data_IF_334339705897
#
_entry.id   IF_334339705897
#
_cell.length_a   1.000
_cell.length_b   1.000
_cell.length_c   1.000
_cell.angle_alpha   90.00
_cell.angle_beta   90.00
_cell.angle_gamma   90.00
#
_symmetry.space_group_name_H-M   'P 1'
#
loop_
_entity.id
_entity.type
_entity.pdbx_description
1 polymer ?
#
# COMPACT_ATOMS: atom_id res chain seq x y z
N UNK A 1 -25.05 -15.85 45.86
CA UNK A 1 -25.31 -14.80 45.31
C UNK A 1 -26.39 -13.74 46.65
N UNK A 2 -26.45 -12.97 46.90
CA UNK A 2 -25.77 -11.58 46.19
C UNK A 2 -24.59 -11.17 47.19
N UNK A 3 -23.48 -10.82 47.42
CA UNK A 3 -22.67 -9.73 45.93
C UNK A 3 -23.54 -8.36 46.39
N UNK A 4 -22.48 -7.41 46.76
CA UNK A 4 -22.39 -5.94 46.10
C UNK A 4 -21.27 -5.03 46.77
N UNK A 5 -20.75 -5.34 46.40
CA UNK A 5 -19.54 -4.39 45.31
C UNK A 5 -19.31 -3.06 45.95
N UNK A 6 -17.72 -4.03 46.16
CA UNK A 6 -16.69 -2.52 46.51
C UNK A 6 -16.53 -1.88 45.47
N UNK A 7 -17.10 -0.85 45.77
CA UNK A 7 -16.78 0.51 44.57
C UNK A 7 -15.72 0.63 44.32
N UNK A 8 -15.56 1.01 42.97
CA UNK A 8 -14.24 1.29 42.33
C UNK A 8 -14.30 2.78 42.38
N UNK A 9 -13.68 3.40 43.27
CA UNK A 9 -13.31 4.22 43.74
C UNK A 9 -12.26 5.06 42.87
N UNK A 10 -12.21 5.90 41.96
CA UNK A 10 -11.60 6.13 40.91
C UNK A 10 -9.74 6.57 41.21
N UNK A 11 -8.97 6.00 41.37
CA UNK A 11 -7.44 6.67 41.49
C UNK A 11 -6.99 6.95 40.77
N UNK A 12 -7.32 7.47 39.96
CA UNK A 12 -6.84 8.86 38.92
C UNK A 12 -5.90 9.70 39.22
N UNK A 13 -6.32 10.50 40.21
CA UNK A 13 -5.25 12.12 40.66
C UNK A 13 -4.45 11.32 41.37
N UNK A 14 -4.09 10.28 42.31
CA UNK A 14 -3.47 10.57 43.13
C UNK A 14 -2.10 10.42 42.47
N UNK A 15 -1.91 9.25 41.04
CA UNK A 15 0.09 9.79 40.75
C UNK A 15 0.04 10.80 39.64
N UNK A 16 -0.68 11.38 39.52
CA UNK A 16 -0.12 12.61 38.78
C UNK A 16 0.88 13.67 39.44
N UNK A 17 2.04 14.09 38.73
CA UNK A 17 3.59 15.09 38.95
C UNK A 17 3.54 16.35 38.58
N UNK A 18 3.03 16.37 37.80
CA UNK A 18 2.77 18.07 37.43
C UNK A 18 2.80 18.93 38.08
N UNK A 19 1.66 18.83 38.78
CA UNK A 19 1.41 19.76 40.10
C UNK A 19 2.05 20.25 41.22
N UNK A 20 2.68 18.81 41.63
CA UNK A 20 3.72 18.33 42.87
C UNK A 20 5.53 19.13 42.13
N UNK A 21 5.24 19.11 41.01
CA UNK A 21 6.44 19.84 40.61
C UNK A 21 6.56 21.14 40.56
N UNK A 22 5.18 21.91 39.92
CA UNK A 22 4.82 23.16 40.13
C UNK A 22 5.54 23.91 41.89
N UNK A 23 4.58 22.91 42.47
CA UNK A 23 4.75 23.31 44.30
C UNK A 23 6.38 23.37 44.28
N UNK A 24 6.70 22.11 44.00
CA UNK A 24 8.20 22.01 44.46
C UNK A 24 9.45 23.03 44.15
N UNK A 25 9.09 23.57 43.33
CA UNK A 25 10.05 24.42 42.30
C UNK A 25 9.72 25.69 42.71
N UNK A 26 8.81 26.31 43.20
CA UNK A 26 8.20 27.33 44.05
C UNK A 26 9.13 27.93 45.54
N UNK A 27 9.19 25.96 46.24
CA UNK A 27 9.76 26.15 47.47
C UNK A 27 11.12 25.97 47.39
N UNK A 28 11.80 25.60 46.47
CA UNK A 28 13.20 25.72 45.70
C UNK A 28 13.82 26.92 45.90
N UNK A 29 13.01 27.81 45.06
CA UNK A 29 13.44 29.15 44.65
C UNK A 29 12.81 30.21 46.37
N UNK A 30 12.37 29.72 46.99
CA UNK A 30 11.77 30.39 48.11
C UNK A 30 12.70 29.84 49.44
N UNK A 31 13.05 28.79 49.39
CA UNK A 31 13.71 28.38 50.58
C UNK A 31 14.89 27.73 50.52
N UNK A 32 15.24 27.06 49.21
CA UNK A 32 16.61 26.43 49.19
C UNK A 32 17.71 27.38 48.59
N UNK A 33 17.35 28.36 47.19
CA UNK A 33 18.05 29.20 46.84
C UNK A 33 19.10 29.47 47.35
N UNK A 34 18.60 30.53 48.68
CA UNK A 34 20.36 30.83 49.43
C UNK A 34 21.40 30.00 49.59
N UNK A 35 21.02 28.46 49.60
CA UNK A 35 22.24 27.79 50.14
C UNK A 35 22.56 27.37 48.47
N UNK A 36 22.03 26.95 48.08
CA UNK A 36 22.33 27.10 46.30
C UNK A 36 23.36 27.73 45.89
N UNK A 37 22.87 29.10 46.42
CA UNK A 37 24.37 30.59 46.04
C UNK A 37 25.26 30.06 46.69
N UNK A 38 25.05 30.11 48.43
CA UNK A 38 25.93 30.33 48.91
C UNK A 38 26.98 29.15 48.82
N UNK A 39 26.20 27.41 48.04
CA UNK A 39 27.31 26.44 48.13
C UNK A 39 28.07 27.21 46.39
N UNK A 40 27.68 27.55 45.63
CA UNK A 40 28.57 27.85 44.51
C UNK A 40 29.66 29.28 44.98
N UNK A 41 29.57 29.97 46.16
CA UNK A 41 30.27 30.57 45.94
C UNK A 41 31.63 30.34 46.01
N UNK A 42 32.96 30.76 45.77
CA UNK A 42 34.32 30.62 45.80
C UNK A 42 34.57 30.65 47.14
N UNK A 43 35.23 29.80 47.80
CA UNK A 43 35.82 30.06 48.60
C UNK A 43 35.10 29.38 50.03
N UNK A 44 33.71 28.95 49.66
CA UNK A 44 32.48 28.78 50.56
C UNK A 44 32.68 27.58 51.29
N UNK A 45 33.79 26.23 51.01
CA UNK A 45 34.10 24.68 51.53
C UNK A 45 33.34 23.85 51.56
N UNK A 46 31.68 24.39 50.88
CA UNK A 46 30.67 23.76 50.46
C UNK A 46 30.83 22.76 48.99
N UNK A 47 31.37 23.34 48.21
CA UNK A 47 31.99 22.61 46.83
C UNK A 47 32.20 21.14 46.83
N UNK A 48 32.06 20.54 47.78
CA UNK A 48 32.19 19.24 47.80
C UNK A 48 30.93 18.47 48.03
N UNK A 49 29.97 18.98 48.90
CA UNK A 49 28.56 18.47 49.08
C UNK A 49 27.52 19.12 47.72
N UNK A 50 26.71 17.74 47.18
CA UNK A 50 25.91 18.42 45.69
C UNK A 50 24.44 18.70 46.74
N UNK A 51 24.07 20.11 46.93
CA UNK A 51 22.90 20.11 47.89
C UNK A 51 21.69 19.56 46.74
N UNK A 52 21.81 19.96 45.63
CA UNK A 52 20.47 20.00 44.43
C UNK A 52 20.46 18.16 44.47
N UNK A 53 21.78 17.52 44.35
CA UNK A 53 21.68 15.52 44.66
C UNK A 53 21.24 15.45 45.69
N UNK A 54 21.50 15.68 46.55
CA UNK A 54 21.23 15.39 48.08
C UNK A 54 20.40 15.64 49.43
N UNK A 55 20.00 16.85 48.66
CA UNK A 55 19.05 17.22 49.74
C UNK A 55 17.78 17.93 49.06
N UNK A 56 17.68 17.96 47.69
CA UNK A 56 16.31 18.37 46.89
C UNK A 56 16.00 17.02 46.18
N UNK A 57 16.69 16.29 45.28
CA UNK A 57 16.55 15.28 44.13
C UNK A 57 16.01 13.93 44.62
N UNK A 58 17.40 13.94 45.73
CA UNK A 58 17.18 12.34 46.86
C UNK A 58 15.57 12.11 47.10
N UNK A 59 15.58 13.53 48.46
CA UNK A 59 14.14 13.77 48.97
C UNK A 59 12.88 13.44 47.86
N UNK A 60 12.93 14.62 47.00
CA UNK A 60 11.80 14.46 45.92
C UNK A 60 11.17 12.99 45.50
N UNK A 61 12.44 12.48 45.24
CA UNK A 61 12.80 10.66 44.78
C UNK A 61 12.24 9.97 45.61
N UNK A 62 12.25 9.89 47.37
CA UNK A 62 12.24 9.05 48.19
C UNK A 62 10.42 9.63 48.55
N UNK A 63 10.09 10.63 48.36
CA UNK A 63 8.63 11.59 48.38
C UNK A 63 8.21 10.76 47.62
N UNK A 64 8.34 10.65 46.27
CA UNK A 64 7.58 10.25 45.24
C UNK A 64 7.54 8.59 45.24
N UNK A 65 8.51 7.82 45.36
CA UNK A 65 8.55 6.65 45.79
C UNK A 65 7.77 6.10 46.89
N UNK A 66 7.27 6.57 47.98
CA UNK A 66 6.27 6.42 48.90
C UNK A 66 5.15 6.41 48.80
N UNK A 67 4.69 7.93 48.07
CA UNK A 67 3.32 8.73 48.30
C UNK A 67 2.55 8.14 46.76
N UNK A 68 3.38 8.49 45.70
CA UNK A 68 2.87 8.10 44.53
C UNK A 68 3.48 7.22 43.35
N UNK A 69 4.08 5.74 44.23
CA UNK A 69 4.75 4.62 43.51
C UNK A 69 4.19 3.80 41.95
N UNK A 70 2.48 4.68 41.50
CA UNK A 70 2.11 4.28 40.68
C UNK A 70 2.43 5.49 39.54
N UNK A 71 2.64 6.41 39.43
CA UNK A 71 3.29 7.52 39.10
C UNK A 71 4.28 6.92 37.75
N UNK A 72 5.22 6.27 38.21
CA UNK A 72 6.52 5.00 37.75
C UNK A 72 5.78 4.18 36.22
N UNK A 73 4.33 4.12 36.70
CA UNK A 73 4.12 2.74 36.25
C UNK A 73 3.48 2.98 34.55
N UNK A 74 4.52 1.93 33.70
CA UNK A 74 4.49 1.96 32.18
C UNK A 74 2.96 1.74 32.13
N UNK A 75 1.91 0.67 32.41
CA UNK A 75 1.07 0.11 32.43
C UNK A 75 -0.43 1.12 32.37
N UNK A 76 0.29 2.54 32.52
CA UNK A 76 -0.69 3.20 31.96
C UNK A 76 -0.20 4.46 31.04
N UNK A 77 -0.23 4.13 29.83
CA UNK A 77 1.28 4.77 28.79
C UNK A 77 0.83 6.38 28.90
N UNK A 78 -0.64 6.51 28.66
CA UNK A 78 -0.27 8.31 28.77
C UNK A 78 -0.04 8.98 30.44
N UNK A 79 -0.42 8.63 31.09
CA UNK A 79 -0.49 8.99 32.69
C UNK A 79 1.02 8.95 32.92
N UNK A 80 2.26 7.98 32.43
CA UNK A 80 3.47 7.89 32.61
C UNK A 80 3.66 8.85 31.63
N UNK A 81 3.76 9.05 30.29
CA UNK A 81 4.48 9.71 29.79
C UNK A 81 4.43 10.71 30.09
N UNK A 82 3.13 11.78 30.63
CA UNK A 82 3.30 13.09 31.00
C UNK A 82 3.71 13.37 32.45
N UNK A 83 3.92 11.95 33.59
CA UNK A 83 4.91 12.37 34.56
C UNK A 83 6.10 11.99 34.14
N UNK A 84 6.69 11.51 32.80
CA UNK A 84 8.16 11.11 32.90
C UNK A 84 8.42 12.55 32.25
N UNK A 85 7.66 13.24 31.26
CA UNK A 85 7.68 14.60 30.49
C UNK A 85 7.82 15.88 32.06
N UNK A 86 6.92 15.51 32.90
CA UNK A 86 7.05 16.75 33.87
C UNK A 86 8.50 16.65 34.63
N UNK A 87 8.79 15.15 34.87
CA UNK A 87 10.03 15.06 35.54
C UNK A 87 11.57 15.91 35.14
N UNK A 88 11.12 15.35 33.39
CA UNK A 88 12.71 15.62 32.63
C UNK A 88 12.38 17.40 33.08
N UNK A 89 11.27 18.04 32.72
CA UNK A 89 11.16 19.62 33.08
C UNK A 89 11.74 19.98 34.34
N UNK A 90 11.40 19.27 35.80
CA UNK A 90 11.99 19.17 36.78
C UNK A 90 13.08 19.25 36.90
N UNK A 91 14.14 18.27 36.31
CA UNK A 91 15.05 17.87 36.51
C UNK A 91 15.98 19.12 35.42
N UNK A 92 15.39 19.52 34.31
CA UNK A 92 16.04 20.68 33.73
C UNK A 92 15.67 21.57 34.80
N UNK A 93 14.52 21.95 35.27
CA UNK A 93 14.58 23.20 35.95
C UNK A 93 15.91 22.84 37.33
N UNK A 94 16.09 21.85 38.12
CA UNK A 94 17.34 22.21 39.15
C UNK A 94 18.67 22.45 38.17
N UNK A 95 18.93 21.72 37.08
CA UNK A 95 20.05 21.87 36.20
C UNK A 95 20.18 23.19 36.03
N UNK A 96 19.26 24.28 36.11
CA UNK A 96 19.41 25.81 36.05
C UNK A 96 19.58 26.24 36.90
N UNK A 97 19.81 25.66 38.05
CA UNK A 97 21.10 26.27 39.28
C UNK A 97 22.46 25.89 39.34
N UNK A 98 22.82 24.80 38.23
CA UNK A 98 24.35 24.61 38.45
C UNK A 98 24.96 25.70 37.63
N UNK A 99 25.98 26.30 37.52
CA UNK A 99 26.61 27.28 37.45
C UNK A 99 27.97 27.16 36.10
N UNK A 100 27.74 25.89 35.63
CA UNK A 100 28.10 25.47 34.27
C UNK A 100 28.03 23.91 33.88
N UNK A 101 28.07 24.24 32.49
CA UNK A 101 27.62 22.73 31.78
C UNK A 101 28.53 21.69 32.66
N UNK A 102 30.02 21.92 33.13
CA UNK A 102 30.77 20.56 34.06
C UNK A 102 29.77 20.46 35.31
N UNK A 103 28.93 21.32 36.22
CA UNK A 103 28.56 21.42 36.65
C UNK A 103 27.10 20.38 36.54
N UNK A 104 26.60 20.51 35.77
CA UNK A 104 25.43 19.96 35.22
C UNK A 104 25.79 18.41 34.79
N UNK A 105 27.19 18.49 34.10
CA UNK A 105 27.35 16.68 33.47
C UNK A 105 27.83 15.89 35.11
N UNK A 106 28.30 17.06 36.35
CA UNK A 106 28.47 16.25 37.95
C UNK A 106 27.38 15.57 38.15
N UNK A 107 26.21 16.52 38.16
CA UNK A 107 25.03 16.46 38.57
C UNK A 107 24.96 15.42 38.16
N UNK A 108 24.28 15.06 36.88
CA UNK A 108 23.88 13.92 36.06
C UNK A 108 24.45 13.02 36.57
N UNK A 109 25.62 12.83 36.87
CA UNK A 109 26.47 11.74 37.07
C UNK A 109 26.34 10.90 38.76
N UNK A 110 26.42 11.93 39.23
CA UNK A 110 25.41 11.66 40.95
C UNK A 110 24.47 10.36 40.63
N UNK A 111 24.30 9.52 41.72
CA UNK A 111 24.31 7.92 42.17
C UNK A 111 22.45 8.75 42.19
N UNK A 112 22.03 9.48 42.99
CA UNK A 112 20.56 9.92 42.93
C UNK A 112 19.73 9.91 41.51
N UNK A 113 20.62 10.93 40.77
CA UNK A 113 19.93 10.91 39.27
C UNK A 113 19.72 9.96 38.69
N UNK A 114 21.28 9.28 38.86
CA UNK A 114 20.79 7.90 37.96
C UNK A 114 20.00 7.07 38.43
N UNK A 115 19.47 7.28 39.84
CA UNK A 115 18.41 6.28 40.65
C UNK A 115 17.41 6.60 39.83
N UNK A 116 16.84 7.86 40.29
CA UNK A 116 15.95 8.73 39.77
C UNK A 116 15.22 9.01 38.13
N UNK A 117 16.23 8.52 37.08
CA UNK A 117 16.16 8.11 36.05
C UNK A 117 15.33 6.70 35.99
N UNK A 118 16.42 5.98 36.51
CA UNK A 118 16.06 4.45 36.49
C UNK A 118 14.32 4.06 36.82
N UNK A 119 13.81 4.88 37.61
CA UNK A 119 12.44 4.80 38.04
C UNK A 119 11.64 4.49 36.54
N UNK A 120 11.87 5.47 35.45
CA UNK A 120 11.52 5.64 34.43
C UNK A 120 11.61 4.24 33.03
N UNK A 121 10.64 3.13 33.56
CA UNK A 121 11.23 1.93 32.56
C UNK A 121 10.75 2.36 30.93
N UNK A 122 11.37 3.17 30.56
CA UNK A 122 11.04 3.75 29.09
C UNK A 122 11.27 2.60 27.80
N UNK A 123 12.09 1.46 28.05
CA UNK A 123 12.14 0.69 27.49
C UNK A 123 10.81 -0.80 27.42
N UNK A 124 10.01 -0.77 28.79
CA UNK A 124 8.70 -1.31 28.71
C UNK A 124 7.73 -0.13 28.19
N UNK A 125 7.67 0.75 28.37
CA UNK A 125 7.34 2.06 27.85
C UNK A 125 6.79 2.03 26.62
N UNK A 126 8.30 1.68 25.77
CA UNK A 126 7.96 1.64 24.56
C UNK A 126 7.77 0.20 23.83
N UNK A 127 7.60 -1.02 24.66
CA UNK A 127 6.89 -2.40 24.17
C UNK A 127 5.56 -2.22 24.28
N UNK A 128 4.94 -1.55 25.44
CA UNK A 128 3.87 -1.34 25.06
C UNK A 128 3.05 -0.34 23.83
N UNK A 129 3.33 0.21 24.05
CA UNK A 129 3.29 1.39 22.58
C UNK A 129 3.71 0.81 21.50
N UNK A 130 4.45 -0.13 21.00
CA UNK A 130 4.67 -0.33 20.15
C UNK A 130 3.23 -1.71 20.00
N UNK A 131 3.22 -2.72 20.32
CA UNK A 131 2.20 -3.32 20.37
C UNK A 131 0.63 -2.87 20.86
N UNK A 132 0.36 -1.37 20.78
CA UNK A 132 -0.96 -0.73 20.75
C UNK A 132 -0.66 -0.05 19.15
N UNK A 133 0.21 0.38 18.87
CA UNK A 133 0.02 1.06 17.15
C UNK A 133 0.18 -0.29 16.53
N UNK A 134 1.17 -1.22 16.44
CA UNK A 134 1.51 -2.36 15.33
C UNK A 134 0.33 -3.50 15.59
N UNK A 135 -0.19 -3.35 16.67
CA UNK A 135 -1.84 -4.11 16.56
C UNK A 135 -2.28 -3.56 16.16
N UNK A 136 -2.99 -2.20 16.70
CA UNK A 136 -4.15 -1.64 15.49
C UNK A 136 -4.42 -1.49 14.19
N UNK A 137 -2.76 -1.90 13.30
CA UNK A 137 -2.79 -1.78 11.89
C UNK A 137 -3.11 -3.57 12.02
N UNK A 138 -2.31 -4.46 12.38
CA UNK A 138 -2.50 -5.76 12.63
C UNK A 138 -3.90 -6.87 12.41
N UNK A 139 -4.63 -5.56 13.36
CA UNK A 139 -6.43 -5.39 13.24
C UNK A 139 -7.24 -5.07 12.02
N UNK A 140 -6.48 -4.20 11.76
CA UNK A 140 -7.14 -3.81 10.24
C UNK A 140 -6.72 -4.18 8.83
N UNK A 141 -5.39 -4.86 8.93
CA UNK A 141 -4.96 -5.66 8.04
C UNK A 141 -5.66 -7.33 7.76
N UNK A 142 -6.54 -7.88 9.14
CA UNK A 142 -6.90 -9.33 9.02
C UNK A 142 -8.09 -9.11 8.61
N UNK A 143 -8.76 -7.89 8.59
CA UNK A 143 -10.06 -7.98 7.96
C UNK A 143 -10.43 -8.81 6.96
N UNK A 144 -11.33 -9.33 6.10
CA UNK A 144 -11.50 -10.33 4.96
C UNK A 144 -11.74 -9.56 3.87
N UNK A 145 -11.94 -8.53 3.72
CA UNK A 145 -12.05 -7.31 2.83
C UNK A 145 -11.71 -6.29 2.64
N UNK A 146 -11.66 -5.38 1.35
CA UNK A 146 -11.31 -4.15 1.55
C UNK A 146 -12.61 -3.38 1.93
N UNK A 147 -12.40 -2.37 2.80
CA UNK A 147 -13.50 -1.82 3.77
C UNK A 147 -13.45 -0.42 3.13
N UNK A 148 -14.07 0.16 2.10
CA UNK A 148 -14.54 1.26 1.70
C UNK A 148 -14.87 2.48 2.62
N UNK A 149 -14.71 3.59 3.56
CA UNK A 149 -15.26 4.20 4.53
C UNK A 149 -15.96 5.31 3.78
N UNK A 150 -17.05 5.86 3.88
CA UNK A 150 -17.66 7.06 3.49
C UNK A 150 -17.15 8.10 4.33
N UNK A 151 -16.97 10.10 3.77
CA UNK A 151 -16.67 10.89 4.59
C UNK A 151 -16.02 10.59 5.06
N UNK A 152 -14.31 10.65 4.97
CA UNK A 152 -13.11 10.80 5.54
C UNK A 152 -12.49 12.58 5.09
N UNK A 153 -12.28 12.99 6.26
CA UNK A 153 -11.48 14.37 5.86
C UNK A 153 -10.59 14.10 5.11
N UNK A 154 -9.60 12.79 5.51
CA UNK A 154 -8.03 12.49 4.55
C UNK A 154 -8.92 11.84 3.51
N UNK A 155 -7.64 12.00 2.17
CA UNK A 155 -8.20 11.89 0.73
C UNK A 155 -8.64 10.21 0.66
N UNK A 156 -8.31 9.45 1.75
CA UNK A 156 -7.68 7.79 1.45
C UNK A 156 -9.43 7.24 1.58
N UNK A 157 -9.31 6.21 1.09
CA UNK A 157 -10.72 5.58 0.97
C UNK A 157 -11.08 4.24 1.91
N UNK A 158 -9.80 3.15 2.02
CA UNK A 158 -9.47 2.24 2.54
C UNK A 158 -9.34 2.20 3.85
N UNK A 159 -10.00 1.13 4.71
CA UNK A 159 -9.49 1.40 6.38
C UNK A 159 -7.92 1.25 6.92
N UNK A 160 -8.05 0.09 5.77
CA UNK A 160 -6.36 -0.52 5.99
C UNK A 160 -5.09 0.82 6.11
N UNK A 161 -5.80 1.59 4.63
CA UNK A 161 -4.83 2.52 4.27
C UNK A 161 -5.28 3.77 5.54
N UNK A 162 -6.12 4.24 5.95
CA UNK A 162 -6.14 4.88 7.08
C UNK A 162 -5.41 5.01 8.56
N UNK A 163 -5.90 3.53 8.53
CA UNK A 163 -4.93 2.81 9.59
C UNK A 163 -3.34 3.04 10.15
N UNK A 164 -2.77 2.77 8.25
CA UNK A 164 -1.35 2.79 8.78
C UNK A 164 -0.83 4.24 8.67
N UNK A 165 -1.87 5.20 8.35
CA UNK A 165 -1.52 6.25 8.52
C UNK A 165 -0.97 7.34 9.85
N UNK A 166 -2.39 6.53 10.67
CA UNK A 166 -3.22 6.76 11.77
C UNK A 166 -1.60 6.35 13.06
N UNK A 167 -1.55 4.86 12.51
CA UNK A 167 -0.63 4.36 12.54
C UNK A 167 1.21 5.69 13.05
N UNK A 168 1.55 5.69 11.23
CA UNK A 168 2.80 6.26 11.43
C UNK A 168 2.53 7.84 12.14
N UNK A 169 1.76 8.54 12.22
CA UNK A 169 1.84 9.66 12.79
C UNK A 169 1.43 9.37 14.30
N UNK A 170 0.68 8.46 14.94
CA UNK A 170 0.72 7.93 16.36
C UNK A 170 2.40 8.07 16.38
N UNK A 171 3.09 7.20 15.57
CA UNK A 171 4.74 6.99 16.70
C UNK A 171 5.13 8.50 16.93
N UNK A 172 5.01 9.58 16.13
CA UNK A 172 5.45 10.65 16.40
C UNK A 172 4.46 11.45 16.89
N UNK A 173 3.51 11.46 17.33
CA UNK A 173 2.56 12.21 18.16
C UNK A 173 3.15 12.85 19.59
N UNK A 174 3.12 14.11 20.20
CA UNK A 174 3.60 14.11 21.40
C UNK A 174 2.84 13.99 22.76
N UNK A 175 1.51 12.91 22.37
CA UNK A 175 1.34 12.30 23.79
C UNK A 175 2.06 10.53 23.70
N UNK A 176 2.93 10.41 22.78
CA UNK A 176 3.36 8.80 22.34
C UNK A 176 5.01 9.25 22.37
N UNK A 177 5.70 9.95 21.90
CA UNK A 177 6.62 9.69 21.21
C UNK A 177 7.47 10.22 23.29
N UNK A 178 8.52 9.60 22.91
CA UNK A 178 9.68 9.96 23.71
C UNK A 178 11.02 9.77 22.37
N UNK A 179 11.70 11.54 22.77
CA UNK A 179 12.88 11.60 22.00
C UNK A 179 14.03 10.86 22.09
N UNK A 180 14.18 10.43 22.94
CA UNK A 180 15.24 9.20 23.96
C UNK A 180 14.94 7.77 22.99
N UNK A 181 14.08 7.40 22.63
CA UNK A 181 13.52 6.31 21.49
C UNK A 181 13.30 6.86 20.56
N UNK A 182 13.46 7.73 19.51
CA UNK A 182 13.36 8.06 18.40
C UNK A 182 14.17 7.28 17.64
N UNK A 183 14.96 6.57 17.53
CA UNK A 183 15.30 5.34 17.06
C UNK A 183 14.21 4.36 16.54
N UNK A 184 13.74 3.84 18.14
CA UNK A 184 13.06 3.17 17.88
C UNK A 184 11.79 2.99 17.60
N UNK A 185 10.86 4.36 17.50
CA UNK A 185 9.93 5.07 16.94
C UNK A 185 9.88 4.95 15.06
N UNK A 186 10.90 5.42 15.18
CA UNK A 186 11.88 5.24 13.47
C UNK A 186 11.38 4.28 12.73
N UNK A 187 11.85 2.83 13.43
CA UNK A 187 12.02 1.43 13.41
C UNK A 187 10.43 1.07 13.00
N UNK A 188 10.03 1.38 13.82
CA UNK A 188 8.09 0.59 14.09
C UNK A 188 7.65 1.41 12.76
N UNK A 189 7.96 2.97 12.28
CA UNK A 189 7.56 3.20 11.50
C UNK A 189 7.63 2.62 9.78
N UNK A 190 9.22 2.65 9.99
CA UNK A 190 9.14 1.61 8.95
C UNK A 190 8.68 0.09 8.44
N UNK A 191 8.82 -0.56 9.75
CA UNK A 191 8.25 -2.15 10.01
C UNK A 191 6.27 -1.85 9.84
N UNK A 192 5.81 -1.05 9.80
CA UNK A 192 4.75 -0.21 9.87
C UNK A 192 4.46 -0.08 8.06
N UNK A 193 5.15 0.66 7.64
CA UNK A 193 5.17 0.44 5.91
C UNK A 193 5.69 -1.02 5.44
N UNK A 194 6.49 -1.55 5.74
CA UNK A 194 6.76 -2.95 5.40
C UNK A 194 5.69 -3.41 5.62
N UNK A 195 5.19 -3.70 6.46
CA UNK A 195 3.90 -5.19 7.46
C UNK A 195 2.65 -4.84 6.03
N UNK A 196 2.51 -3.53 5.65
CA UNK A 196 1.23 -2.91 4.88
C UNK A 196 1.93 -3.38 3.27
N UNK A 197 2.67 -2.77 3.37
CA UNK A 197 3.41 -3.92 1.87
C UNK A 197 3.29 -4.86 1.22
N UNK A 198 3.82 -5.64 2.46
CA UNK A 198 4.10 -7.25 2.36
C UNK A 198 2.48 -7.69 2.27
N UNK A 199 1.57 -7.41 3.38
CA UNK A 199 0.10 -7.82 3.60
C UNK A 199 -0.47 -7.31 1.46
N UNK A 200 -0.53 -6.04 0.82
CA UNK A 200 -0.72 -5.94 0.22
C UNK A 200 -0.10 -6.82 -1.16
N UNK A 201 0.92 -6.99 -1.58
CA UNK A 201 1.54 -7.88 -1.86
C UNK A 201 1.32 -9.36 -1.93
N UNK A 202 1.08 -9.71 -0.84
CA UNK A 202 0.66 -10.97 -0.33
C UNK A 202 -0.72 -11.43 -1.18
N UNK A 203 -1.32 -10.19 -0.53
CA UNK A 203 -2.95 -10.42 -1.64
C UNK A 203 -2.96 -10.64 -3.18
N UNK A 204 -2.43 -9.50 -3.60
CA UNK A 204 -1.97 -9.49 -5.13
C UNK A 204 -2.13 -10.43 -5.74
N UNK A 205 -0.88 -11.72 -4.74
CA UNK A 205 -0.41 -12.63 -5.37
C UNK A 205 -1.57 -13.93 -5.21
N UNK A 206 -2.59 -13.66 -3.98
CA UNK A 206 -3.14 -14.49 -3.90
C UNK A 206 -4.72 -14.38 -5.05
N UNK A 207 -4.61 -13.25 -5.20
CA UNK A 207 -5.47 -12.69 -5.97
C UNK A 207 -5.15 -13.88 -7.87
N UNK A 208 -3.72 -13.40 -8.00
CA UNK A 208 -3.57 -13.96 -9.21
C UNK A 208 -3.54 -15.83 -9.22
N UNK A 209 -2.95 -16.31 -8.15
CA UNK A 209 -2.85 -18.10 -7.99
C UNK A 209 -4.33 -18.71 -7.90
N UNK A 210 -5.34 -17.96 -7.58
CA UNK A 210 -6.74 -18.85 -7.30
C UNK A 210 -6.28 -19.28 -6.43
N UNK A 211 -5.51 -18.88 -5.62
CA UNK A 211 -5.19 -20.25 -4.19
C UNK A 211 -5.50 -19.73 -3.37
N UNK A 212 -6.08 -19.94 -2.57
CA UNK A 212 -7.37 -19.98 -1.31
C UNK A 212 -6.02 -20.30 -0.14
N UNK A 213 -5.69 -19.49 0.95
CA UNK A 213 -5.55 -19.59 2.05
C UNK A 213 -4.14 -19.75 2.32
N UNK A 214 -3.10 -19.42 1.62
CA UNK A 214 -1.82 -19.71 2.01
C UNK A 214 -0.82 -18.92 3.27
N UNK A 215 -1.61 -18.02 3.29
CA UNK A 215 -1.00 -16.53 4.23
C UNK A 215 -2.29 -16.12 4.90
N UNK A 216 -1.98 -15.71 6.15
CA UNK A 216 -3.02 -14.88 6.93
C UNK A 216 -2.77 -13.52 7.04
N UNK A 217 -4.20 -13.18 6.79
CA UNK A 217 -4.22 -11.46 5.87
C UNK A 217 -4.68 -11.10 5.04
N UNK A 218 -4.50 -12.67 3.68
CA UNK A 218 -4.65 -12.20 1.77
C UNK A 218 -5.93 -12.81 2.07
N UNK A 219 -7.28 -13.50 3.06
CA UNK A 219 -8.30 -13.42 2.59
C UNK A 219 -9.07 -12.40 2.01
N UNK A 220 -9.08 -11.06 2.10
CA UNK A 220 -9.38 -10.06 1.24
C UNK A 220 -9.38 -10.54 -0.57
N UNK A 221 -8.45 -10.99 -0.55
CA UNK A 221 -8.40 -11.71 -2.38
C UNK A 221 -9.41 -12.03 -3.23
N UNK A 222 -9.92 -12.53 -1.64
CA UNK A 222 -10.83 -13.65 -2.13
C UNK A 222 -12.49 -12.78 -2.75
N UNK A 223 -12.74 -11.77 -1.85
CA UNK A 223 -14.33 -11.01 -2.24
C UNK A 223 -13.87 -9.68 -2.96
N UNK A 224 -12.21 -9.59 -3.46
CA UNK A 224 -12.07 -8.60 -4.50
C UNK A 224 -12.88 -8.06 -5.68
N UNK A 225 -13.35 -7.82 -5.97
CA UNK A 225 -13.58 -7.41 -7.50
C UNK A 225 -13.01 -6.32 -7.88
N UNK A 226 -12.44 -6.70 -9.84
CA UNK A 226 -11.15 -5.73 -9.69
C UNK A 226 -11.43 -4.21 -9.79
N UNK A 227 -12.73 -3.57 -9.86
CA UNK A 227 -13.06 -2.30 -9.04
C UNK A 227 -12.71 -2.35 -8.44
N UNK A 228 -12.35 -2.26 -7.10
CA UNK A 228 -11.83 -2.83 -5.12
C UNK A 228 -10.28 -2.18 -5.18
N UNK A 229 -9.85 -2.93 -6.59
CA UNK A 229 -8.25 -2.77 -6.47
C UNK A 229 -7.82 -1.15 -7.19
N UNK A 230 -8.98 -0.03 -7.63
CA UNK A 230 -8.98 0.59 -8.19
C UNK A 230 -8.14 1.92 -7.04
N UNK A 231 -9.05 1.60 -6.35
CA UNK A 231 -9.29 1.98 -4.75
C UNK A 231 -7.49 2.30 -4.24
N UNK A 232 -7.55 0.75 -4.15
CA UNK A 232 -6.00 0.19 -3.40
C UNK A 232 -4.89 1.53 -5.10
N UNK A 233 -4.79 1.67 -5.51
CA UNK A 233 -4.35 2.75 -6.29
C UNK A 233 -4.26 3.99 -5.84
N UNK A 234 -5.54 4.40 -6.16
CA UNK A 234 -5.42 5.36 -5.43
C UNK A 234 -5.27 5.64 -3.95
N UNK A 235 -5.47 4.75 -2.69
CA UNK A 235 -4.69 5.25 -1.61
C UNK A 235 -3.35 5.25 -1.44
N UNK A 236 -2.79 3.64 -2.18
CA UNK A 236 -1.05 4.30 -2.92
C UNK A 236 -0.44 5.44 -3.07
N UNK A 237 -1.22 6.25 -3.93
CA UNK A 237 -0.62 7.63 -4.14
C UNK A 237 -0.74 8.43 -3.21
N UNK A 238 -1.85 8.33 -2.81
CA UNK A 238 -2.04 9.24 -2.01
C UNK A 238 -1.24 8.82 -0.19
N UNK A 239 -1.11 7.95 0.02
CA UNK A 239 -0.01 7.37 0.93
C UNK A 239 1.16 7.81 0.92
N UNK A 240 1.85 7.85 -0.57
CA UNK A 240 3.26 7.86 -0.79
C UNK A 240 4.01 9.68 -0.91
N UNK A 241 2.03 10.11 -1.06
CA UNK A 241 2.38 11.86 -1.22
C UNK A 241 2.86 12.35 -0.14
N UNK A 242 1.48 11.37 0.86
CA UNK A 242 1.95 12.22 2.70
C UNK A 242 3.04 11.42 3.44
N UNK A 243 3.62 10.30 3.25
CA UNK A 243 4.98 9.52 3.88
C UNK A 243 6.05 10.56 3.27
N UNK A 244 6.04 11.13 1.96
CA UNK A 244 7.04 11.63 1.51
C UNK A 244 6.95 13.32 1.28
N UNK A 245 5.55 13.93 2.13
CA UNK A 245 5.51 15.26 2.51
C UNK A 245 5.60 15.22 3.92
N UNK A 246 4.16 15.82 3.99
CA UNK A 246 3.66 16.14 5.33
C UNK A 246 4.14 15.34 6.99
N UNK A 247 4.15 14.33 6.27
CA UNK A 247 4.70 12.93 7.39
C UNK A 247 6.45 13.24 7.87
N UNK A 248 7.42 13.38 6.47
CA UNK A 248 8.59 13.28 6.57
C UNK A 248 8.97 14.27 7.34
N UNK A 249 8.51 15.85 6.92
CA UNK A 249 8.98 17.03 7.08
C UNK A 249 8.45 16.87 8.86
N UNK A 250 7.66 16.75 9.23
CA UNK A 250 7.25 16.48 10.81
C UNK A 250 8.01 15.94 11.33
N UNK A 251 8.23 14.58 11.16
CA UNK A 251 10.06 13.73 11.65
C UNK A 251 11.07 14.36 11.45
N UNK A 252 11.71 15.32 10.76
CA UNK A 252 12.72 15.69 10.40
C UNK A 252 12.49 17.06 11.09
N UNK A 253 11.39 17.54 11.59
CA UNK A 253 11.22 18.77 12.52
C UNK A 253 11.41 18.55 14.12
N UNK A 254 10.93 17.40 14.13
CA UNK A 254 10.96 16.48 15.52
C UNK A 254 12.13 16.42 15.70
N UNK A 255 13.28 15.98 15.02
CA UNK A 255 14.84 15.32 14.93
C UNK A 255 15.95 16.41 14.82
N UNK A 256 15.13 17.99 14.49
CA UNK A 256 16.37 18.79 14.12
C UNK A 256 17.38 19.25 15.22
N UNK A 257 17.24 18.58 16.09
CA UNK A 257 18.77 18.85 16.76
C UNK A 257 19.99 17.48 16.84
N UNK A 258 19.32 16.95 15.93
CA UNK A 258 20.65 15.40 15.27
C UNK A 258 21.06 16.44 14.09
N UNK A 259 22.41 15.71 13.77
CA UNK A 259 23.25 16.21 13.37
C UNK A 259 22.76 16.00 11.19
N UNK A 260 23.77 16.80 10.69
CA UNK A 260 22.77 16.78 9.39
C UNK A 260 22.84 15.23 8.47
N UNK A 261 23.86 14.77 8.82
CA UNK A 261 24.17 13.16 8.49
C UNK A 261 23.18 12.20 8.72
N UNK A 262 22.45 12.52 10.38
CA UNK A 262 21.24 11.33 10.46
C UNK A 262 19.90 12.07 10.16
N UNK A 263 19.85 13.20 9.69
CA UNK A 263 18.62 13.58 9.35
C UNK A 263 18.67 13.21 7.78
N UNK A 264 19.67 13.06 7.28
CA UNK A 264 19.70 12.55 5.81
C UNK A 264 19.27 11.07 5.69
N UNK A 265 19.94 10.44 6.66
CA UNK A 265 19.71 8.50 6.85
C UNK A 265 18.26 8.66 6.96
N UNK A 266 17.48 9.31 8.20
CA UNK A 266 16.29 9.51 8.28
C UNK A 266 15.49 9.66 7.28
N UNK A 267 15.65 10.63 6.52
CA UNK A 267 15.21 10.85 5.22
C UNK A 267 15.21 10.11 3.69
N UNK A 268 16.09 9.72 4.13
CA UNK A 268 16.34 8.36 2.55
C UNK A 268 15.30 6.84 3.47
N UNK A 269 15.82 6.81 4.17
CA UNK A 269 15.06 5.79 5.03
C UNK A 269 12.90 5.67 4.80
N UNK A 270 12.56 6.79 5.29
CA UNK A 270 11.27 7.21 4.92
C UNK A 270 11.10 7.41 3.61
N UNK A 271 11.12 7.85 2.84
CA UNK A 271 11.42 7.91 1.52
C UNK A 271 11.48 6.69 0.45
N UNK A 272 12.49 5.76 0.79
CA UNK A 272 12.56 4.05 0.66
C UNK A 272 11.60 3.79 1.26
N UNK A 273 10.44 3.70 2.26
CA UNK A 273 9.62 3.29 2.56
C UNK A 273 8.08 3.90 1.50
N UNK A 274 8.29 4.74 1.10
CA UNK A 274 7.33 5.94 0.18
C UNK A 274 7.49 4.87 -0.53
N UNK A 275 8.96 4.96 -1.82
CA UNK A 275 8.86 3.95 -2.65
C UNK A 275 8.21 3.16 -2.42
N UNK A 276 8.64 1.75 -1.95
CA UNK A 276 8.14 0.59 -1.95
C UNK A 276 7.22 0.33 -1.83
N UNK A 277 5.76 1.47 -1.36
CA UNK A 277 4.16 1.60 -1.56
C UNK A 277 4.11 2.24 -3.27
N UNK A 278 4.92 2.94 -3.89
CA UNK A 278 4.75 3.24 -5.59
C UNK A 278 4.77 1.87 -6.24
N UNK A 279 6.26 1.61 -5.57
CA UNK A 279 5.84 -0.20 -6.39
C UNK A 279 5.33 -1.13 -6.36
N UNK A 280 4.20 -0.74 -5.90
CA UNK A 280 3.05 -1.88 -5.81
C UNK A 280 2.17 -1.22 -6.51
N UNK A 281 2.17 0.13 -7.05
CA UNK A 281 0.89 -0.02 -7.84
C UNK A 281 1.14 -0.10 -9.31
N UNK A 282 2.20 -0.62 -10.00
CA UNK A 282 2.36 -1.79 -11.17
C UNK A 282 2.15 -3.05 -10.77
N UNK A 283 1.68 -3.63 -9.95
CA UNK A 283 1.38 -4.86 -9.40
C UNK A 283 -0.33 -4.88 -9.49
N UNK A 284 -0.79 -3.93 -8.91
CA UNK A 284 -2.43 -4.11 -8.62
C UNK A 284 -2.57 -4.10 -10.18
N UNK A 285 -2.22 -2.92 -11.06
CA UNK A 285 -2.83 -3.00 -12.56
C UNK A 285 -2.18 -3.92 -13.33
N UNK A 286 -1.33 -4.85 -12.90
CA UNK A 286 -0.98 -6.10 -13.56
C UNK A 286 -2.32 -6.82 -13.22
N UNK A 287 -2.26 -6.86 -12.30
CA UNK A 287 -3.75 -7.42 -11.34
C UNK A 287 -5.20 -7.41 -12.03
N UNK A 288 -5.26 -5.89 -12.58
CA UNK A 288 -6.42 -5.66 -12.82
C UNK A 288 -6.55 -6.25 -14.35
N UNK A 289 -4.94 -6.04 -14.85
CA UNK A 289 -5.45 -6.17 -16.24
C UNK A 289 -5.83 -7.76 -16.63
N UNK A 290 -5.12 -8.43 -16.07
CA UNK A 290 -4.75 -10.09 -15.91
C UNK A 290 -6.24 -10.33 -15.18
N UNK A 291 -6.73 -9.99 -14.65
CA UNK A 291 -8.53 -10.14 -14.69
C UNK A 291 -9.55 -9.89 -15.71
N UNK A 292 -9.13 -8.36 -16.58
CA UNK A 292 -9.83 -8.14 -17.59
C UNK A 292 -9.65 -8.74 -18.95
N UNK A 293 -8.50 -9.55 -19.00
CA UNK A 293 -8.07 -10.60 -19.98
C UNK A 293 -8.76 -11.71 -19.75
N UNK A 294 -8.81 -11.83 -18.61
CA UNK A 294 -9.68 -13.39 -18.57
C UNK A 294 -11.30 -13.30 -18.43
N UNK A 295 -11.90 -11.93 -18.39
CA UNK A 295 -12.94 -12.07 -18.61
C UNK A 295 -13.21 -11.90 -19.89
N UNK A 296 -12.52 -11.40 -20.56
CA UNK A 296 -12.88 -11.08 -22.28
C UNK A 296 -12.21 -12.57 -23.01
N UNK A 297 -11.61 -13.56 -22.29
CA UNK A 297 -11.18 -14.39 -23.15
C UNK A 297 -12.54 -15.74 -22.71
N UNK A 298 -13.82 -14.97 -22.25
CA UNK A 298 -15.03 -15.68 -22.14
C UNK A 298 -15.57 -15.61 -23.66
N UNK A 299 -15.50 -14.43 -24.32
CA UNK A 299 -16.12 -13.85 -25.63
C UNK A 299 -15.25 -14.32 -26.59
N UNK A 300 -14.07 -14.37 -26.39
CA UNK A 300 -12.96 -14.68 -27.41
C UNK A 300 -12.92 -16.37 -27.87
N UNK A 301 -13.10 -16.94 -26.88
CA UNK A 301 -13.80 -18.60 -26.89
C UNK A 301 -14.17 -19.01 -28.44
N UNK A 302 -15.39 -17.91 -28.68
CA UNK A 302 -16.45 -17.89 -29.02
C UNK A 302 -15.83 -18.55 -30.49
N UNK A 303 -14.52 -17.86 -30.73
CA UNK A 303 -14.02 -17.81 -32.01
C UNK A 303 -13.99 -18.97 -32.82
N UNK A 304 -13.45 -20.30 -32.17
CA UNK A 304 -13.66 -21.46 -32.85
C UNK A 304 -14.87 -22.05 -33.29
N UNK A 305 -16.13 -21.46 -32.98
CA UNK A 305 -17.21 -21.42 -33.73
C UNK A 305 -17.28 -20.76 -35.18
N UNK A 306 -16.03 -20.26 -35.77
CA UNK A 306 -16.20 -19.56 -37.06
C UNK A 306 -16.26 -20.68 -37.78
N UNK A 307 -15.15 -21.58 -37.26
CA UNK A 307 -14.82 -23.05 -38.02
C UNK A 307 -15.87 -23.88 -38.41
N UNK A 308 -16.68 -24.17 -37.29
CA UNK A 308 -18.05 -24.49 -37.30
C UNK A 308 -19.03 -24.19 -38.11
N UNK A 309 -19.15 -23.03 -38.40
CA UNK A 309 -19.79 -22.26 -39.64
C UNK A 309 -19.73 -22.24 -41.00
N UNK A 310 -18.35 -22.26 -41.10
CA UNK A 310 -18.03 -22.15 -42.62
C UNK A 310 -17.74 -23.76 -43.06
N UNK A 311 -17.03 -24.39 -42.22
CA UNK A 311 -16.46 -25.90 -42.63
C UNK A 311 -18.19 -26.87 -43.07
N UNK A 312 -17.40 -27.39 -44.32
CA UNK A 312 -18.69 -28.38 -44.74
C UNK A 312 -20.30 -27.97 -45.10
N UNK A 313 -20.04 -26.79 -44.85
CA UNK A 313 -21.73 -25.94 -45.27
C UNK A 313 -21.40 -25.26 -46.58
N UNK A 314 -22.67 -24.66 -47.22
CA UNK A 314 -23.11 -23.91 -48.45
C UNK A 314 -23.79 -22.67 -47.80
N UNK A 315 -23.01 -22.15 -46.99
CA UNK A 315 -23.04 -21.01 -46.31
C UNK A 315 -22.61 -19.75 -47.18
N UNK A 316 -23.31 -19.02 -47.95
CA UNK A 316 -22.65 -17.36 -48.45
C UNK A 316 -20.94 -16.93 -47.40
N UNK A 317 -21.03 -16.02 -48.47
CA UNK A 317 -19.87 -14.77 -47.93
C UNK A 317 -20.11 -14.57 -46.62
N UNK A 318 -19.24 -14.13 -45.98
CA UNK A 318 -19.53 -13.02 -44.23
C UNK A 318 -19.84 -12.01 -45.12
N UNK A 319 -20.96 -11.05 -44.80
CA UNK A 319 -21.01 -9.70 -44.54
C UNK A 319 -21.39 -8.63 -43.11
N UNK A 320 -21.06 -9.20 -42.66
CA UNK A 320 -20.64 -8.73 -40.79
C UNK A 320 -20.14 -9.46 -39.91
N UNK A 321 -19.27 -8.76 -39.19
CA UNK A 321 -18.73 -9.51 -38.27
C UNK A 321 -19.18 -10.29 -36.67
N UNK A 322 -18.97 -10.94 -36.67
CA UNK A 322 -19.43 -12.01 -35.47
C UNK A 322 -19.86 -11.09 -33.77
N UNK A 323 -21.07 -11.95 -33.69
CA UNK A 323 -21.85 -11.15 -32.43
C UNK A 323 -20.89 -10.97 -31.00
N UNK A 324 -19.76 -12.05 -31.07
CA UNK A 324 -18.59 -12.38 -29.89
C UNK A 324 -17.93 -10.77 -29.98
N UNK A 325 -17.71 -10.20 -30.82
CA UNK A 325 -16.61 -8.86 -31.37
C UNK A 325 -17.37 -7.55 -30.12
N UNK A 326 -18.54 -7.66 -29.91
CA UNK A 326 -18.77 -6.86 -29.12
C UNK A 326 -18.57 -6.93 -27.38
N UNK A 327 -18.26 -8.17 -27.34
CA UNK A 327 -18.35 -8.80 -26.15
C UNK A 327 -16.76 -8.48 -25.81
N UNK A 328 -15.79 -8.01 -26.53
CA UNK A 328 -14.19 -8.51 -26.22
C UNK A 328 -13.42 -7.42 -25.06
N UNK A 329 -14.22 -6.12 -25.50
CA UNK A 329 -13.63 -4.58 -24.73
C UNK A 329 -14.59 -4.69 -24.15
N UNK A 330 -15.96 -5.32 -23.60
CA UNK A 330 -16.90 -5.24 -22.77
C UNK A 330 -16.31 -5.25 -21.63
N UNK A 331 -15.85 -6.21 -20.59
CA UNK A 331 -14.57 -5.46 -19.35
C UNK A 331 -13.75 -4.53 -19.26
N UNK A 332 -13.27 -4.30 -20.24
CA UNK A 332 -12.44 -3.10 -19.57
C UNK A 332 -13.52 -1.67 -19.94
N UNK A 333 -14.29 -1.40 -20.54
CA UNK A 333 -15.55 -0.35 -21.17
C UNK A 333 -16.10 -0.16 -19.56
N UNK A 334 -16.53 -1.57 -18.93
CA UNK A 334 -17.30 -1.60 -18.04
C UNK A 334 -16.32 -1.03 -16.24
N UNK A 335 -15.36 -1.62 -16.61
CA UNK A 335 -14.52 -1.14 -15.45
C UNK A 335 -14.11 0.61 -15.57
N UNK A 336 -13.99 1.08 -16.87
CA UNK A 336 -14.01 2.70 -17.14
C UNK A 336 -15.27 3.38 -16.63
N UNK A 337 -16.33 3.23 -17.28
CA UNK A 337 -17.62 3.82 -16.96
C UNK A 337 -17.68 3.42 -15.82
N UNK A 338 -17.42 3.03 -14.96
CA UNK A 338 -17.84 2.69 -13.14
C UNK A 338 -17.42 3.35 -12.51
N UNK A 339 -17.75 4.09 -11.45
CA UNK A 339 -18.58 4.76 -10.25
C UNK A 339 -16.50 5.54 -10.01
N UNK A 340 -15.62 4.01 -9.47
CA UNK A 340 -14.68 3.90 -8.98
C UNK A 340 -13.83 4.36 -9.97
N UNK A 341 -13.77 4.50 -11.40
CA UNK A 341 -13.01 4.99 -12.04
C UNK A 341 -12.77 6.65 -12.20
N UNK A 342 -13.23 6.90 -11.51
CA UNK A 342 -13.18 8.44 -10.83
C UNK A 342 -11.98 9.09 -10.34
N UNK A 343 -11.46 7.97 -9.28
CA UNK A 343 -9.93 7.80 -8.42
C UNK A 343 -9.03 7.77 -9.20
N UNK A 344 -9.03 7.54 -10.61
CA UNK A 344 -7.82 6.99 -11.58
C UNK A 344 -7.60 8.42 -11.58
N UNK A 345 -6.02 8.39 -11.69
CA UNK A 345 -5.39 10.07 -12.48
C UNK A 345 -5.39 9.31 -14.22
N UNK A 346 -5.65 10.80 -14.43
CA UNK A 346 -5.44 10.24 -15.92
C UNK A 346 -4.72 9.30 -16.76
N UNK A 347 -3.07 9.89 -16.30
CA UNK A 347 -1.89 8.54 -16.28
C UNK A 347 -1.97 7.18 -16.23
N UNK A 348 -2.58 7.04 -14.83
CA UNK A 348 -2.55 5.87 -14.42
C UNK A 348 -3.82 5.05 -15.66
N UNK A 349 -4.71 5.47 -15.72
CA UNK A 349 -6.06 5.56 -16.41
C UNK A 349 -5.34 4.84 -17.96
N UNK A 350 -4.72 5.91 -18.62
CA UNK A 350 -4.15 5.50 -19.66
C UNK A 350 -3.49 4.33 -19.57
N UNK A 351 -2.88 4.30 -18.34
CA UNK A 351 -1.67 2.81 -18.62
C UNK A 351 -2.93 1.69 -18.76
N UNK A 352 -3.50 1.70 -17.62
CA UNK A 352 -4.71 0.73 -17.83
C UNK A 352 -4.95 -0.01 -18.82
N UNK A 353 -5.74 1.00 -19.88
CA UNK A 353 -6.54 0.90 -21.01
C UNK A 353 -5.46 0.44 -22.16
N UNK A 354 -4.20 1.30 -22.12
CA UNK A 354 -3.18 0.61 -23.34
C UNK A 354 -3.04 -0.80 -22.73
N UNK A 355 -2.80 -1.40 -21.36
CA UNK A 355 -1.87 -2.38 -20.74
C UNK A 355 -3.45 -3.36 -21.01
N UNK A 356 -4.57 -2.87 -20.77
CA UNK A 356 -5.65 -4.16 -21.01
C UNK A 356 -5.67 -4.47 -22.66
N UNK A 357 -5.76 -3.31 -23.49
CA UNK A 357 -6.02 -3.45 -25.06
C UNK A 357 -5.02 -4.14 -25.83
N UNK A 358 -3.43 -4.01 -25.46
CA UNK A 358 -2.13 -4.90 -25.76
C UNK A 358 -2.58 -6.12 -25.32
N UNK A 359 -2.79 -6.66 -23.92
CA UNK A 359 -2.96 -7.82 -23.50
C UNK A 359 -3.98 -9.01 -24.41
N UNK A 360 -4.85 -8.30 -24.44
CA UNK A 360 -6.56 -9.03 -25.00
C UNK A 360 -6.27 -9.05 -26.27
N UNK A 361 -5.91 -7.92 -27.42
CA UNK A 361 -5.25 -8.41 -28.43
C UNK A 361 -4.34 -9.11 -28.80
N UNK A 362 -3.24 -9.65 -28.03
CA UNK A 362 -2.51 -10.44 -27.78
C UNK A 362 -3.18 -11.68 -27.70
N UNK A 363 -4.01 -12.34 -26.50
CA UNK A 363 -4.62 -13.77 -26.42
C UNK A 363 -5.31 -13.33 -27.77
N UNK A 364 -6.22 -12.70 -28.56
CA UNK A 364 -6.98 -12.59 -29.69
C UNK A 364 -5.93 -13.41 -30.80
N UNK A 365 -5.37 -12.75 -30.99
CA UNK A 365 -3.87 -13.15 -32.34
C UNK A 365 -3.65 -14.39 -32.15
N UNK A 366 -3.19 -14.88 -30.91
CA UNK A 366 -2.98 -16.14 -30.77
C UNK A 366 -3.81 -17.07 -31.52
N UNK A 367 -5.02 -16.71 -30.57
CA UNK A 367 -6.13 -17.67 -30.76
C UNK A 367 -6.49 -17.26 -32.64
N UNK A 368 -6.61 -16.77 -32.91
CA UNK A 368 -7.27 -16.68 -34.56
C UNK A 368 -5.97 -17.03 -35.59
N UNK A 369 -4.76 -16.67 -34.88
CA UNK A 369 -3.57 -17.00 -35.68
C UNK A 369 -3.61 -19.38 -35.57
N UNK A 370 -4.10 -19.77 -34.54
CA UNK A 370 -4.11 -20.89 -34.30
C UNK A 370 -5.17 -21.56 -35.53
N UNK A 371 -6.42 -20.95 -35.55
CA UNK A 371 -7.64 -21.29 -35.96
C UNK A 371 -7.29 -20.70 -37.61
N UNK A 372 -6.72 -19.97 -37.98
CA UNK A 372 -6.21 -20.04 -39.51
C UNK A 372 -5.27 -20.72 -39.77
N UNK A 373 -4.51 -21.73 -39.02
CA UNK A 373 -3.21 -22.65 -38.75
C UNK A 373 -4.38 -24.19 -39.26
N UNK A 374 -4.85 -24.04 -38.50
CA UNK A 374 -5.81 -25.47 -38.40
C UNK A 374 -7.00 -25.23 -39.69
N UNK A 375 -7.10 -24.28 -40.13
CA UNK A 375 -7.99 -24.00 -41.26
C UNK A 375 -7.31 -24.43 -42.79
N UNK A 376 -6.29 -24.28 -42.86
CA UNK A 376 -5.24 -24.22 -43.79
C UNK A 376 -4.54 -25.25 -44.03
N UNK A 377 -4.11 -25.97 -43.04
CA UNK A 377 -4.28 -27.78 -42.56
C UNK A 377 -5.24 -28.77 -42.97
N UNK A 378 -6.00 -27.99 -42.60
CA UNK A 378 -7.28 -29.21 -42.66
C UNK A 378 -7.84 -28.94 -44.49
N UNK A 379 -7.56 -27.95 -44.76
CA UNK A 379 -7.91 -27.31 -46.18
C UNK A 379 -6.95 -28.39 -47.54
N UNK A 380 -5.35 -28.59 -47.02
CA UNK A 380 -4.11 -28.87 -47.89
C UNK A 380 -4.42 -30.40 -47.83
N UNK A 381 -5.02 -30.84 -46.49
CA UNK A 381 -5.39 -32.51 -46.24
C UNK A 381 -6.53 -32.77 -47.27
N UNK A 382 -7.92 -31.93 -47.28
CA UNK A 382 -8.88 -31.99 -48.37
C UNK A 382 -7.93 -31.98 -49.66
N UNK A 383 -7.82 -31.22 -50.01
CA UNK A 383 -7.11 -31.04 -51.08
C UNK A 383 -6.30 -32.74 -51.85
N UNK A 384 -5.70 -32.84 -50.85
CA UNK A 384 -5.03 -33.76 -51.24
C UNK A 384 -5.68 -35.02 -51.21
N UNK A 385 -6.12 -35.64 -50.59
CA UNK A 385 -7.73 -36.35 -50.56
C UNK A 385 -8.61 -36.41 -52.00
N UNK A 386 -8.84 -35.19 -52.32
CA UNK A 386 -9.72 -35.15 -53.57
C UNK A 386 -8.66 -35.77 -54.53
N UNK A 387 -7.64 -35.22 -54.46
CA UNK A 387 -6.47 -35.40 -56.08
C UNK A 387 -6.02 -36.93 -56.13
N UNK A 388 -6.50 -37.57 -54.69
CA UNK A 388 -5.83 -39.02 -54.59
C UNK A 388 -6.86 -39.68 -55.04
N UNK A 389 -8.08 -39.16 -54.57
CA UNK A 389 -9.32 -39.86 -55.31
C UNK A 389 -9.48 -39.25 -56.67
N UNK A 390 -9.17 -38.25 -57.19
CA UNK A 390 -9.31 -38.47 -58.75
C UNK A 390 -8.29 -39.10 -59.54
N UNK A 391 -7.45 -39.09 -59.09
CA UNK A 391 -5.98 -39.97 -59.68
C UNK A 391 -6.88 -41.59 -59.95
N UNK A 392 -7.48 -42.01 -59.08
CA UNK A 392 -8.41 -43.17 -58.89
C UNK A 392 -9.03 -43.29 -59.77
N UNK A 393 -9.97 -42.13 -60.29
CA UNK A 393 -11.26 -42.70 -60.51
C UNK A 393 -11.38 -41.91 -62.33
N UNK A 394 -10.01 -41.49 -62.76
CA UNK A 394 -9.34 -41.80 -64.32
C UNK A 394 -10.06 -40.29 -64.56
N UNK A 395 -10.26 -39.20 -63.77
CA UNK A 395 -10.90 -38.15 -65.00
C UNK A 395 -9.85 -36.75 -64.80
N UNK A 396 -9.99 -36.60 -66.54
CA UNK A 396 -9.49 -35.44 -66.69
C UNK A 396 -10.14 -33.93 -65.79
N UNK A 397 -8.77 -32.97 -65.82
CA UNK A 397 -8.91 -31.96 -64.79
C UNK A 397 -9.35 -30.34 -65.43
N UNK A 398 -10.69 -30.57 -65.81
CA UNK A 398 -10.91 -29.17 -65.99
C UNK A 398 -12.66 -28.78 -65.69
N UNK A 399 -12.31 -29.09 -64.06
CA UNK A 399 -13.27 -28.03 -63.47
C UNK A 399 -12.71 -26.77 -62.84
N UNK A 400 -12.22 -25.76 -62.94
CA UNK A 400 -12.21 -24.30 -62.45
C UNK A 400 -13.15 -24.24 -61.10
N UNK A 401 -13.08 -24.98 -60.45
CA UNK A 401 -14.28 -24.70 -59.06
C UNK A 401 -13.87 -22.97 -58.60
N UNK A 402 -13.78 -22.51 -59.33
CA UNK A 402 -14.16 -20.69 -58.72
C UNK A 402 -14.80 -20.35 -57.38
N UNK A 403 -15.24 -21.24 -56.88
CA UNK A 403 -15.67 -21.51 -55.61
C UNK A 403 -14.94 -20.90 -54.19
N UNK A 404 -15.19 -19.79 -53.82
CA UNK A 404 -14.09 -19.12 -52.41
C UNK A 404 -14.41 -20.36 -51.07
N UNK A 405 -12.91 -21.23 -51.59
CA UNK A 405 -12.06 -21.63 -50.69
C UNK A 405 -12.65 -21.28 -48.98
N UNK A 406 -13.21 -22.45 -48.20
CA UNK A 406 -13.52 -22.51 -46.80
C UNK A 406 -13.18 -21.50 -45.76
N UNK A 407 -11.45 -21.43 -46.07
CA UNK A 407 -10.54 -21.09 -45.41
C UNK A 407 -10.62 -19.67 -45.87
N UNK A 408 -10.68 -18.95 -47.01
CA UNK A 408 -10.81 -17.84 -47.81
C UNK A 408 -12.04 -17.55 -46.84
N UNK A 409 -13.36 -18.24 -46.84
CA UNK A 409 -14.59 -17.44 -45.78
C UNK A 409 -14.14 -17.16 -44.45
N UNK A 410 -13.11 -18.03 -43.83
CA UNK A 410 -12.74 -18.26 -42.32
C UNK A 410 -11.93 -16.73 -42.24
N UNK A 411 -11.44 -16.55 -42.90
CA UNK A 411 -10.15 -15.48 -43.48
C UNK A 411 -11.01 -14.08 -43.37
N UNK A 412 -12.05 -13.94 -44.59
CA UNK A 412 -13.02 -12.71 -44.70
C UNK A 412 -13.95 -12.77 -43.29
N UNK A 413 -14.65 -13.57 -42.64
CA UNK A 413 -15.40 -13.05 -41.21
C UNK A 413 -14.21 -12.48 -40.26
N UNK A 414 -12.96 -13.51 -40.14
CA UNK A 414 -11.94 -12.77 -38.84
C UNK A 414 -11.54 -11.13 -39.58
N UNK A 415 -11.49 -10.96 -40.72
CA UNK A 415 -11.08 -9.26 -41.08
C UNK A 415 -12.49 -8.22 -40.95
N UNK A 416 -13.63 -9.29 -41.04
CA UNK A 416 -14.87 -8.49 -40.74
C UNK A 416 -14.38 -8.10 -39.37
N UNK A 417 -14.51 -8.96 -38.23
CA UNK A 417 -14.10 -8.77 -36.84
C UNK A 417 -12.93 -8.24 -36.59
N UNK A 418 -12.18 -8.40 -37.35
CA UNK A 418 -11.11 -7.51 -36.63
C UNK A 418 -11.19 -5.87 -36.90
N UNK A 419 -12.11 -5.50 -37.74
CA UNK A 419 -12.43 -4.02 -38.33
C UNK A 419 -13.51 -3.40 -37.32
N UNK A 420 -14.50 -4.67 -36.81
CA UNK A 420 -15.19 -3.78 -35.65
C UNK A 420 -14.47 -3.87 -34.52
N UNK A 421 -13.44 -5.01 -34.33
CA UNK A 421 -12.85 -4.83 -33.10
C UNK A 421 -11.67 -3.28 -32.78
N UNK A 422 -11.10 -2.50 -34.09
CA UNK A 422 -10.52 -2.05 -34.33
C UNK A 422 -11.07 -0.75 -34.23
N UNK A 423 -12.28 -0.65 -34.71
CA UNK A 423 -13.78 0.31 -33.93
C UNK A 423 -13.37 0.35 -32.84
N UNK A 424 -13.57 -1.15 -31.85
CA UNK A 424 -14.17 -1.19 -30.44
C UNK A 424 -12.84 -0.07 -29.69
N UNK A 425 -11.60 -0.42 -30.04
CA UNK A 425 -9.98 0.02 -29.78
C UNK A 425 -9.89 1.59 -29.83
N UNK A 426 -10.57 1.91 -30.88
CA UNK A 426 -10.94 3.31 -31.11
C UNK A 426 -11.41 4.56 -30.44
N UNK A 427 -12.80 3.52 -29.81
CA UNK A 427 -13.77 4.00 -28.91
C UNK A 427 -13.43 4.39 -28.13
N UNK A 428 -12.78 3.68 -27.37
CA UNK A 428 -11.62 3.59 -26.15
C UNK A 428 -10.28 4.56 -25.93
N UNK A 429 -10.10 5.19 -27.51
CA UNK A 429 -8.81 6.10 -27.77
C UNK A 429 -7.56 5.50 -28.10
N UNK A 430 -7.44 3.88 -28.03
CA UNK A 430 -6.50 2.98 -28.03
C UNK A 430 -6.42 2.53 -30.20
N UNK A 431 -5.52 3.58 -30.45
CA UNK A 431 -5.03 3.16 -32.17
C UNK A 431 -4.14 1.84 -32.30
N UNK A 432 -5.36 0.50 -33.02
CA UNK A 432 -4.83 -0.51 -33.35
C UNK A 432 -3.71 -0.57 -33.99
N UNK A 433 -3.51 0.71 -34.70
CA UNK A 433 -2.06 0.25 -36.02
C UNK A 433 -0.72 0.09 -34.63
N UNK A 434 -0.83 0.90 -33.29
CA UNK A 434 -0.11 1.14 -32.29
C UNK A 434 -0.01 -0.21 -31.51
N UNK A 435 -0.43 -1.81 -32.37
CA UNK A 435 -0.41 -2.56 -31.33
C UNK A 435 0.10 -3.83 -31.95
N UNK A 436 0.96 -4.09 -31.84
CA UNK A 436 1.63 -4.88 -33.38
C UNK A 436 1.01 -6.81 -33.69
N UNK A 437 0.24 -7.06 -32.08
CA UNK A 437 -0.36 -8.43 -32.37
C UNK A 437 -1.37 -7.81 -33.15
N UNK A 438 -2.35 -6.66 -33.27
CA UNK A 438 -3.14 -6.57 -34.64
C UNK A 438 -2.88 -6.10 -35.65
N UNK A 439 -1.90 -5.40 -35.77
CA UNK A 439 -0.92 -5.25 -37.08
C UNK A 439 -0.76 -6.77 -37.66
N UNK A 440 -0.03 -7.63 -36.94
CA UNK A 440 -0.33 -9.06 -37.41
C UNK A 440 -1.15 -9.90 -37.77
N UNK A 441 -1.78 -9.84 -37.21
CA UNK A 441 -3.69 -9.92 -37.53
C UNK A 441 -4.11 -9.75 -39.03
N UNK A 442 -4.32 -8.13 -38.78
CA UNK A 442 -4.89 -7.79 -40.17
C UNK A 442 -4.16 -7.84 -41.40
N UNK A 443 -2.79 -8.47 -41.09
CA UNK A 443 -1.86 -8.78 -42.23
C UNK A 443 -1.74 -10.33 -42.47
N UNK A 444 -2.83 -11.21 -41.69
CA UNK A 444 -2.82 -12.91 -42.16
C UNK A 444 -4.09 -12.68 -43.13
N UNK A 445 -4.94 -11.63 -42.92
CA UNK A 445 -6.43 -11.80 -42.87
C UNK A 445 -6.54 -10.73 -44.19
N UNK A 446 -6.87 -9.61 -44.11
CA UNK A 446 -6.81 -8.85 -44.72
C UNK A 446 -6.48 -9.00 -46.62
N UNK A 447 -7.29 -8.27 -47.30
CA UNK A 447 -7.43 -8.72 -48.67
C UNK A 447 -6.22 -7.82 -49.33
N UNK A 448 -5.01 -8.51 -50.04
CA UNK A 448 -3.69 -8.26 -50.63
C UNK A 448 -4.26 -6.08 -50.33
N UNK A 449 -5.18 -5.71 -51.14
CA UNK A 449 -5.18 -4.35 -51.45
C UNK A 449 -5.35 -3.60 -50.44
N UNK A 450 -5.74 -4.45 -49.21
CA UNK A 450 -5.49 -3.79 -47.58
C UNK A 450 -4.43 -4.39 -46.36
N UNK A 451 -3.77 -5.01 -46.88
CA UNK A 451 -2.76 -5.27 -46.04
C UNK A 451 -2.30 -4.27 -45.49
N UNK A 452 -1.73 -3.23 -46.28
CA UNK A 452 -0.73 -2.25 -45.95
C UNK A 452 -1.59 -0.95 -45.33
N UNK A 453 -2.47 -1.19 -45.00
CA UNK A 453 -3.05 0.03 -44.96
C UNK A 453 -4.22 -0.14 -43.52
N UNK A 454 -4.68 0.17 -42.32
CA UNK A 454 -5.25 -0.73 -41.31
C UNK A 454 -6.10 0.84 -41.45
N UNK A 455 -7.36 0.89 -42.25
CA UNK A 455 -8.71 1.33 -41.98
C UNK A 455 -10.13 0.88 -41.60
N UNK A 456 -10.80 1.18 -41.08
CA UNK A 456 -12.15 0.02 -40.78
C UNK A 456 -13.33 1.48 -41.05
#
# INVERSE_FOLDING_TARGET
>A
MPQSSSGVVGGASGDVLEEDYIQIKQYIEKDCKFLLEISSTENSGLHVFSFLANSILKEVLLAMQKGKPGAFSPGRPKEFLKNYKSSLDFLAHLEGYCPSRSAVAKFRAEAVYNEFMKQWNIGVYFSLRFQEIAGALDSALTVAGLVPIQGNSEALTLKQSVSLLECLRSCWGDDVLVISCSDKFLRLSLQLLSRYSNWLSAGLAACKAGIVGSKPGSEWAISTVPDDLIYIIHDLNCLVAMVSGDYLERVLELLNSCSAEVLDLVKQSILQGGKSLRDLIPLVMSSIIETLVENSMEDLRQLKGITATYRMTNKPLPVRHSPYVSGVLRPLKALLDGERAAYLTREIRNELVQGAAFEITERYHILAADLISVARKTESSLQRIRQGAQRRAGASSDVSDHNVSNTDKICMQLFLDLQEYGRNLSALGIEAANIPAYRSMWQCVAPPDRQNTINF
#
